data_IF_399615248456
#
_entry.id   IF_399615248456
#
_cell.length_a   1.000
_cell.length_b   1.000
_cell.length_c   1.000
_cell.angle_alpha   90.00
_cell.angle_beta   90.00
_cell.angle_gamma   90.00
#
_symmetry.space_group_name_H-M   'P 1'
#
loop_
_entity.id
_entity.type
_entity.pdbx_description
1 polymer ?
#
# COMPACT_ATOMS: atom_id res chain seq x y z
N UNK A 1 -28.72 1.48 18.68
CA UNK A 1 -27.39 2.10 17.80
C UNK A 1 -26.70 1.31 16.58
N UNK A 2 -26.56 2.14 15.91
CA UNK A 2 -26.21 1.57 14.21
C UNK A 2 -24.79 1.38 14.83
N UNK A 3 -24.28 -0.13 14.72
CA UNK A 3 -23.00 -0.64 14.91
C UNK A 3 -22.63 -0.19 13.31
N UNK A 4 -21.44 0.83 13.53
CA UNK A 4 -21.02 1.66 12.38
C UNK A 4 -19.58 1.13 12.57
N UNK A 5 -19.75 0.04 10.89
CA UNK A 5 -18.64 -1.03 11.16
C UNK A 5 -17.49 0.05 10.59
N UNK A 6 -16.53 -0.13 11.81
CA UNK A 6 -15.03 0.45 12.01
C UNK A 6 -13.96 0.47 10.31
N UNK A 7 -14.25 1.31 9.78
CA UNK A 7 -13.60 0.96 8.42
C UNK A 7 -11.72 1.01 9.07
N UNK A 8 -11.26 -0.11 8.41
CA UNK A 8 -10.06 -0.44 8.95
C UNK A 8 -8.91 -0.12 8.09
N UNK A 9 -7.73 -0.15 8.33
CA UNK A 9 -6.49 0.32 6.98
C UNK A 9 -5.80 -1.35 6.83
N UNK A 10 -6.13 -1.47 5.52
CA UNK A 10 -6.03 -2.50 4.76
C UNK A 10 -4.51 -2.46 3.84
N UNK A 11 -4.01 -3.57 3.50
CA UNK A 11 -2.91 -3.55 2.19
C UNK A 11 -3.14 -4.85 1.39
N UNK A 12 -3.15 -4.46 0.50
CA UNK A 12 -3.12 -4.92 -0.91
C UNK A 12 -1.50 -5.54 -1.38
N UNK A 13 -1.31 -6.15 -1.89
CA UNK A 13 0.17 -7.02 -2.67
C UNK A 13 -0.70 -7.03 -4.30
N UNK A 14 -0.05 -6.40 -4.99
CA UNK A 14 -0.39 -6.31 -6.59
C UNK A 14 0.93 -6.15 -7.49
N UNK A 15 0.89 -7.40 -8.45
CA UNK A 15 1.80 -6.79 -9.31
C UNK A 15 2.26 -5.02 -9.69
N UNK A 16 3.16 -4.43 -9.91
CA UNK A 16 3.27 -2.99 -10.76
C UNK A 16 3.08 -2.98 -11.94
N UNK A 17 2.10 -2.26 -12.59
CA UNK A 17 1.74 -1.94 -14.13
C UNK A 17 2.68 -1.50 -14.82
N UNK A 18 2.56 -1.21 -16.12
CA UNK A 18 3.55 -0.12 -17.19
C UNK A 18 2.77 0.95 -17.13
N UNK A 19 3.61 2.12 -16.49
CA UNK A 19 2.68 3.61 -16.41
C UNK A 19 2.70 3.75 -15.22
N UNK A 20 3.15 2.56 -13.77
CA UNK A 20 2.71 3.60 -12.50
C UNK A 20 3.40 4.28 -12.62
N UNK A 21 3.15 5.28 -12.08
CA UNK A 21 3.60 6.58 -11.50
C UNK A 21 3.67 6.53 -9.67
N UNK A 22 3.31 6.05 -8.76
CA UNK A 22 3.15 5.79 -7.44
C UNK A 22 4.56 6.09 -7.21
N UNK A 23 4.69 6.78 -5.56
CA UNK A 23 6.17 6.96 -4.88
C UNK A 23 6.37 6.03 -3.91
N UNK A 24 6.68 5.68 -3.46
CA UNK A 24 7.13 5.09 -1.87
C UNK A 24 6.64 5.99 -1.35
N UNK A 25 6.27 5.87 0.12
CA UNK A 25 6.41 6.59 1.12
C UNK A 25 7.23 6.04 2.34
N UNK A 26 8.00 4.95 2.28
CA UNK A 26 8.81 4.44 2.62
C UNK A 26 10.44 5.35 2.76
N UNK A 27 10.23 4.93 1.14
CA UNK A 27 12.19 5.38 0.62
C UNK A 27 11.94 6.49 -0.58
N UNK A 28 11.07 7.17 -0.31
CA UNK A 28 10.30 8.29 -1.33
C UNK A 28 10.87 8.13 -2.97
N UNK A 29 11.13 7.38 -3.30
CA UNK A 29 11.56 6.61 -4.46
C UNK A 29 10.58 5.89 -5.20
N UNK A 30 10.28 6.12 -6.61
CA UNK A 30 9.15 5.79 -7.75
C UNK A 30 8.70 4.15 -7.79
N UNK A 31 7.82 3.95 -7.48
CA UNK A 31 7.20 2.18 -7.92
C UNK A 31 7.43 2.11 -8.85
N UNK A 32 8.67 1.45 -9.81
CA UNK A 32 8.46 1.58 -11.44
C UNK A 32 8.42 0.40 -11.76
N UNK A 33 7.78 0.07 -12.61
CA UNK A 33 7.90 -1.50 -13.85
C UNK A 33 9.19 -1.45 -14.49
N UNK A 34 9.35 -2.74 -14.23
CA UNK A 34 10.53 -3.14 -15.13
C UNK A 34 10.02 -4.45 -15.34
N UNK A 35 10.05 -4.48 -17.12
CA UNK A 35 9.58 -5.49 -18.09
C UNK A 35 10.07 -6.83 -17.56
N UNK A 36 11.52 -7.21 -17.53
CA UNK A 36 12.28 -8.22 -17.28
C UNK A 36 12.34 -8.64 -15.06
N UNK A 37 11.24 -7.92 -14.31
CA UNK A 37 11.05 -7.88 -13.16
C UNK A 37 10.14 -7.89 -12.89
N UNK A 38 9.28 -9.01 -12.13
CA UNK A 38 7.75 -9.08 -12.17
C UNK A 38 8.22 -8.23 -10.76
N UNK A 39 8.16 -7.01 -10.50
CA UNK A 39 7.85 -5.90 -9.43
C UNK A 39 6.59 -5.79 -8.94
N UNK A 40 6.83 -5.87 -7.58
CA UNK A 40 4.95 -5.91 -6.42
C UNK A 40 5.05 -4.52 -5.97
N UNK A 41 4.10 -4.21 -5.74
CA UNK A 41 3.85 -2.97 -4.84
C UNK A 41 2.37 -3.20 -4.09
N UNK A 42 2.62 -2.51 -2.95
CA UNK A 42 1.94 -2.79 -1.73
C UNK A 42 0.94 -1.16 -1.74
N UNK A 43 -0.25 -1.20 -1.75
CA UNK A 43 -0.94 -0.07 -1.73
C UNK A 43 -2.01 -0.55 -0.46
N UNK A 44 -1.85 0.09 0.48
CA UNK A 44 -2.28 0.92 1.97
C UNK A 44 -3.21 1.79 1.49
N UNK A 45 -4.83 1.54 1.82
CA UNK A 45 -5.81 1.86 1.97
C UNK A 45 -6.08 2.49 3.77
N UNK A 46 -5.65 3.71 4.56
CA UNK A 46 -5.62 4.69 5.28
C UNK A 46 -6.83 5.24 5.90
N UNK A 47 -7.12 4.24 6.88
CA UNK A 47 -8.20 4.80 7.73
C UNK A 47 -8.07 5.91 9.06
N UNK A 48 -8.58 6.66 8.98
CA UNK A 48 -8.45 7.06 10.57
C UNK A 48 -9.55 7.85 11.15
N UNK A 49 -9.94 7.17 12.63
CA UNK A 49 -10.79 7.01 13.42
C UNK A 49 -12.42 6.56 12.34
N UNK A 50 -12.08 5.48 11.83
CA UNK A 50 -12.79 4.65 10.77
C UNK A 50 -13.29 5.63 9.64
N UNK A 51 -12.77 6.60 9.46
CA UNK A 51 -13.09 7.44 7.87
C UNK A 51 -12.01 7.32 6.92
N UNK A 52 -11.66 7.19 5.77
CA UNK A 52 -11.28 7.06 4.74
C UNK A 52 -10.09 8.51 4.44
N UNK A 53 -8.99 8.24 4.90
CA UNK A 53 -7.72 9.33 4.85
C UNK A 53 -7.43 9.56 3.89
N UNK A 54 -6.42 8.42 3.43
CA UNK A 54 -5.53 8.35 2.04
C UNK A 54 -5.47 6.89 1.62
N UNK A 55 -4.56 6.67 0.40
CA UNK A 55 -4.25 5.60 0.00
C UNK A 55 -2.33 6.05 -0.09
N UNK A 56 -1.76 4.69 0.42
CA UNK A 56 -0.36 5.23 0.58
C UNK A 56 0.66 3.69 -0.48
N UNK A 57 1.50 4.07 -0.99
CA UNK A 57 2.06 3.28 -1.77
C UNK A 57 3.06 2.79 -1.19
N UNK A 58 3.63 1.57 -1.18
CA UNK A 58 4.94 1.49 -1.05
C UNK A 58 5.60 -0.04 -2.19
N UNK A 59 6.83 0.18 -2.34
CA UNK A 59 7.92 -1.15 -2.89
C UNK A 59 7.46 -2.45 -1.91
N UNK A 60 7.42 -3.63 -2.21
CA UNK A 60 7.01 -4.98 -1.53
C UNK A 60 7.87 -4.86 -0.10
N UNK A 61 9.33 -4.97 -1.07
CA UNK A 61 10.29 -5.11 0.23
C UNK A 61 10.19 -3.50 1.39
N UNK A 62 9.76 -2.24 1.03
CA UNK A 62 9.95 -1.29 1.83
C UNK A 62 8.76 -1.59 2.70
N UNK A 63 7.42 -2.23 2.46
CA UNK A 63 6.19 -2.36 3.13
C UNK A 63 6.90 -3.60 4.69
N UNK A 64 7.23 -4.57 4.05
CA UNK A 64 7.87 -5.45 4.80
C UNK A 64 9.01 -5.82 6.16
N UNK A 65 9.92 -4.25 5.62
CA UNK A 65 10.95 -3.76 6.23
C UNK A 65 10.40 -2.91 7.21
N UNK A 66 8.99 -1.93 6.62
CA UNK A 66 8.39 -1.10 7.86
C UNK A 66 7.49 -1.91 8.63
N UNK A 67 7.75 -3.37 8.81
CA UNK A 67 6.52 -4.26 9.85
C UNK A 67 5.15 -4.39 9.78
N UNK A 68 5.37 -3.95 8.07
CA UNK A 68 3.64 -3.94 7.94
C UNK A 68 2.41 -2.74 8.34
N UNK A 69 3.00 -1.82 8.34
CA UNK A 69 2.12 -1.16 8.90
C UNK A 69 0.53 -0.82 9.10
N UNK A 70 -0.28 -1.08 8.09
CA UNK A 70 -1.55 -1.45 7.94
C UNK A 70 -2.02 -2.95 7.67
N UNK A 71 -1.21 -3.60 8.02
CA UNK A 71 -1.34 -5.53 8.15
C UNK A 71 -0.65 -5.92 7.18
N UNK A 72 -1.00 -7.25 6.99
CA UNK A 72 -0.09 -8.52 6.18
C UNK A 72 -0.62 -7.48 4.45
N UNK A 73 0.19 -7.60 3.58
CA UNK A 73 -0.48 -6.97 2.32
C UNK A 73 -0.38 -9.09 1.68
N UNK A 74 -1.81 -8.91 1.98
CA UNK A 74 -2.49 -10.26 1.02
C UNK A 74 -3.15 -10.00 -0.18
#
# INVERSE_FOLDING_TARGET
MATKSQFTSRAVLRPVEAGNAAVCVTCGAPVKFAAKVKSFQVIANVYIDGTWDRVEHYHADCYEQSGCPYGSAA
#
